data_IF_922211439071
#
_entry.id   IF_922211439071
#
_cell.length_a   1.000
_cell.length_b   1.000
_cell.length_c   1.000
_cell.angle_alpha   90.00
_cell.angle_beta   90.00
_cell.angle_gamma   90.00
#
_symmetry.space_group_name_H-M   'P 1'
#
loop_
_entity.id
_entity.type
_entity.pdbx_description
1 polymer ?
#
# COMPACT_ATOMS: atom_id res chain seq x y z
N UNK A 1 7.03 20.94 12.53
CA UNK A 1 6.75 19.75 10.94
C UNK A 1 6.12 18.53 12.24
N UNK A 2 4.42 18.51 11.79
CA UNK A 2 4.07 16.85 12.63
C UNK A 2 5.11 15.90 11.70
N UNK A 3 5.18 14.55 12.69
CA UNK A 3 5.94 13.67 12.87
C UNK A 3 5.43 12.85 11.42
N UNK A 4 6.62 11.97 10.80
CA UNK A 4 4.89 11.64 9.34
C UNK A 4 4.35 10.32 10.12
N UNK A 5 3.32 9.84 9.95
CA UNK A 5 2.57 8.28 9.75
C UNK A 5 3.15 7.47 9.23
N UNK A 6 3.66 6.36 9.90
CA UNK A 6 4.13 5.26 9.25
C UNK A 6 3.14 4.16 9.25
N UNK A 7 2.78 3.61 8.08
CA UNK A 7 1.89 2.80 7.89
C UNK A 7 2.82 1.43 7.35
N UNK A 8 2.03 0.20 7.75
CA UNK A 8 2.55 -0.89 7.41
C UNK A 8 0.68 -1.63 7.48
N UNK A 9 0.95 -2.14 6.34
CA UNK A 9 -0.19 -3.14 5.60
C UNK A 9 0.15 -4.71 4.50
N UNK A 10 0.01 -5.52 5.14
CA UNK A 10 -0.38 -6.58 4.37
C UNK A 10 -1.42 -6.99 3.59
N UNK A 11 -1.30 -8.42 2.60
CA UNK A 11 -2.33 -8.70 1.53
C UNK A 11 -1.96 -10.39 1.33
N UNK A 12 -2.65 -10.94 1.22
CA UNK A 12 -1.81 -12.31 0.34
C UNK A 12 -1.58 -12.21 -0.98
N UNK A 13 -0.87 -12.81 -1.71
CA UNK A 13 -0.37 -13.31 -3.04
C UNK A 13 -0.78 -14.14 -3.56
N UNK A 14 -1.46 -14.35 -4.85
CA UNK A 14 -1.83 -15.37 -5.30
C UNK A 14 -0.47 -16.23 -5.88
N UNK A 15 -0.31 -17.12 -5.69
CA UNK A 15 1.35 -18.16 -5.53
C UNK A 15 1.03 -18.47 -7.29
N UNK A 16 -0.15 -18.63 -8.06
CA UNK A 16 0.46 -18.42 -9.32
C UNK A 16 0.61 -17.26 -10.11
N UNK A 17 0.90 -16.12 -9.26
CA UNK A 17 0.57 -14.69 -9.93
C UNK A 17 1.90 -13.92 -9.82
N UNK A 18 3.08 -14.68 -8.72
CA UNK A 18 3.82 -13.83 -7.79
C UNK A 18 4.75 -13.27 -8.85
N UNK A 19 5.09 -13.90 -9.85
CA UNK A 19 6.08 -13.38 -11.02
C UNK A 19 5.46 -12.31 -11.73
N UNK A 20 4.05 -12.16 -12.35
CA UNK A 20 3.48 -11.34 -12.86
C UNK A 20 3.10 -9.97 -11.81
N UNK A 21 3.35 -10.23 -10.58
CA UNK A 21 3.31 -9.15 -9.79
C UNK A 21 4.34 -8.52 -9.60
N UNK A 22 5.64 -9.26 -9.64
CA UNK A 22 6.92 -8.29 -9.59
C UNK A 22 7.33 -7.61 -11.01
N UNK A 23 6.81 -8.53 -12.41
CA UNK A 23 7.15 -7.75 -13.05
C UNK A 23 5.95 -6.35 -13.68
N UNK A 24 4.61 -6.36 -13.38
CA UNK A 24 3.81 -5.22 -13.44
C UNK A 24 4.68 -3.85 -12.12
N UNK A 25 5.27 -4.48 -10.53
CA UNK A 25 5.64 -3.41 -9.94
C UNK A 25 7.20 -3.04 -10.12
N UNK A 26 8.01 -3.62 -11.34
CA UNK A 26 9.05 -3.25 -12.18
C UNK A 26 8.35 -1.92 -12.74
N UNK A 27 7.92 -1.73 -13.26
CA UNK A 27 7.26 -1.13 -14.41
C UNK A 27 5.88 -0.13 -14.09
N UNK A 28 5.77 0.38 -12.95
CA UNK A 28 4.62 1.12 -11.98
C UNK A 28 4.40 2.15 -12.93
N UNK A 29 2.70 2.48 -13.50
CA UNK A 29 2.60 3.45 -14.65
C UNK A 29 2.98 4.66 -13.86
N UNK A 30 3.58 5.71 -14.63
CA UNK A 30 4.20 7.31 -13.91
C UNK A 30 2.92 7.89 -13.37
N UNK A 31 1.82 7.92 -13.67
CA UNK A 31 0.52 8.33 -13.41
C UNK A 31 0.17 8.15 -12.02
N UNK A 32 0.28 6.82 -11.71
CA UNK A 32 0.17 6.33 -10.13
C UNK A 32 1.39 6.78 -9.20
N UNK A 33 2.30 6.54 -9.61
CA UNK A 33 3.51 7.18 -8.85
C UNK A 33 3.26 9.04 -8.68
N UNK A 34 2.54 9.58 -9.71
CA UNK A 34 2.43 10.89 -9.51
C UNK A 34 1.29 11.15 -8.46
N UNK A 35 0.39 9.83 -8.71
CA UNK A 35 -0.92 10.25 -7.44
C UNK A 35 -0.37 9.80 -6.06
N UNK A 36 0.57 9.00 -5.94
CA UNK A 36 0.97 8.58 -4.59
C UNK A 36 1.79 9.95 -4.07
N UNK A 37 2.03 10.70 -4.82
CA UNK A 37 3.24 11.96 -4.14
C UNK A 37 2.41 12.88 -4.06
N UNK A 38 1.69 13.12 -5.16
CA UNK A 38 0.35 14.39 -4.72
C UNK A 38 -0.29 14.01 -3.47
N UNK A 39 -0.22 12.75 -2.56
CA UNK A 39 -1.14 12.60 -1.88
C UNK A 39 -0.33 12.15 -0.52
N UNK A 40 0.87 12.89 -0.98
CA UNK A 40 2.06 12.83 0.51
C UNK A 40 2.34 11.13 1.00
N UNK A 41 2.12 10.41 0.26
CA UNK A 41 2.98 8.71 0.59
C UNK A 41 4.45 9.18 0.07
N UNK A 42 5.25 8.66 0.82
CA UNK A 42 6.49 8.76 0.29
C UNK A 42 7.68 7.69 1.18
N UNK A 43 8.65 7.28 0.47
CA UNK A 43 8.79 5.99 1.15
C UNK A 43 7.78 4.73 1.01
N UNK A 44 7.48 4.72 0.15
CA UNK A 44 6.63 3.59 -0.26
C UNK A 44 7.83 1.72 -1.22
N UNK A 45 7.41 1.14 -0.05
CA UNK A 45 7.70 -0.24 -0.32
C UNK A 45 7.14 -1.58 -0.48
N UNK A 46 7.25 -2.71 -1.17
CA UNK A 46 6.63 -3.53 -0.75
C UNK A 46 7.54 -5.03 -1.27
N UNK A 47 7.37 -5.23 -0.01
CA UNK A 47 7.89 -6.73 0.18
C UNK A 47 7.20 -8.15 -0.07
N UNK A 48 7.64 -9.47 -0.50
CA UNK A 48 7.09 -10.37 -0.63
C UNK A 48 7.62 -11.76 0.22
N UNK A 49 7.12 -12.24 1.07
CA UNK A 49 7.64 -12.91 1.79
C UNK A 49 7.27 -14.31 1.02
N UNK A 50 7.54 -15.13 0.38
CA UNK A 50 6.71 -16.08 -0.38
C UNK A 50 6.21 -17.52 0.70
N UNK A 51 7.12 -17.93 1.52
CA UNK A 51 6.44 -19.17 1.98
C UNK A 51 4.87 -18.73 2.90
N UNK A 52 4.25 -17.74 3.23
CA UNK A 52 3.16 -17.14 3.60
C UNK A 52 2.41 -16.44 2.40
N UNK A 53 3.54 -16.28 1.39
CA UNK A 53 2.91 -15.91 0.26
C UNK A 53 2.57 -14.32 0.62
N UNK A 54 3.42 -13.65 1.29
CA UNK A 54 2.37 -12.57 2.33
C UNK A 54 2.98 -11.43 1.17
N UNK A 55 2.48 -10.01 1.56
CA UNK A 55 3.20 -9.04 0.74
C UNK A 55 3.03 -8.12 1.87
N UNK A 56 3.58 -7.07 2.03
CA UNK A 56 4.34 -6.22 2.97
C UNK A 56 4.21 -4.79 2.83
N UNK A 57 3.56 -3.90 2.43
CA UNK A 57 3.55 -2.26 2.02
C UNK A 57 3.76 -1.83 3.35
N UNK A 58 5.28 -0.73 3.25
CA UNK A 58 5.20 -0.04 4.10
C UNK A 58 5.29 1.69 3.30
N UNK A 59 4.79 2.60 4.22
CA UNK A 59 5.00 3.76 3.77
C UNK A 59 4.78 4.91 4.68
N UNK A 60 5.20 6.27 4.41
CA UNK A 60 5.14 7.24 5.37
C UNK A 60 3.93 7.92 4.81
N UNK A 61 3.68 8.41 5.64
CA UNK A 61 2.13 9.43 5.13
C UNK A 61 2.68 10.74 5.55
N UNK A 62 3.47 11.85 5.01
CA UNK A 62 3.68 13.41 5.60
C UNK A 62 2.81 14.15 5.56
N UNK A 63 1.23 14.24 5.07
CA UNK A 63 0.39 15.07 5.18
C UNK A 63 -0.51 15.36 6.34
N UNK A 64 -1.71 16.36 5.95
CA UNK A 64 -2.03 16.74 7.59
C UNK A 64 -3.53 16.28 7.63
N UNK A 65 -4.50 15.80 6.56
CA UNK A 65 -5.51 14.90 6.67
C UNK A 65 -5.59 13.53 5.59
N UNK A 66 -4.89 12.65 6.75
CA UNK A 66 -4.92 10.98 5.67
C UNK A 66 -6.28 10.46 5.24
N UNK A 67 -7.50 10.64 6.03
CA UNK A 67 -8.61 10.21 5.32
C UNK A 67 -8.77 11.25 4.25
N UNK A 68 -8.84 12.52 4.21
CA UNK A 68 -9.07 13.11 2.95
C UNK A 68 -8.26 12.81 2.16
N UNK A 69 -6.56 12.46 2.26
CA UNK A 69 -5.79 12.12 0.95
C UNK A 69 -6.13 10.47 0.56
N UNK A 70 -6.65 9.57 1.00
CA UNK A 70 -6.52 8.00 1.01
C UNK A 70 -8.09 8.49 -0.04
N UNK A 71 -9.32 8.81 0.05
CA UNK A 71 -10.18 9.34 -0.75
C UNK A 71 -10.33 10.26 -2.01
N UNK A 72 -8.76 10.77 -1.34
CA UNK A 72 -8.69 11.35 -3.24
C UNK A 72 -8.22 10.17 -3.89
N UNK A 73 -7.18 9.72 -3.10
CA UNK A 73 -6.48 8.66 -4.07
C UNK A 73 -7.43 7.57 -4.45
N UNK A 74 -8.63 6.99 -3.77
CA UNK A 74 -9.50 6.49 -4.13
C UNK A 74 -10.65 7.02 -5.67
N UNK A 75 -10.56 7.83 -5.88
CA UNK A 75 -11.19 8.87 -6.75
C UNK A 75 -10.15 8.78 -7.84
N UNK A 76 -9.07 8.89 -7.97
CA UNK A 76 -8.16 8.89 -8.94
C UNK A 76 -8.22 7.82 -10.13
N UNK A 77 -8.58 8.17 -11.42
CA UNK A 77 -8.77 7.29 -12.26
C UNK A 77 -7.85 6.28 -12.74
N UNK A 78 -6.21 6.70 -12.62
CA UNK A 78 -5.60 5.77 -12.87
C UNK A 78 -5.01 4.60 -12.46
N UNK A 79 -5.03 5.46 -10.86
CA UNK A 79 -4.97 4.53 -9.35
C UNK A 79 -6.07 3.33 -9.59
N UNK A 80 -7.38 3.82 -9.78
CA UNK A 80 -8.60 2.80 -9.81
C UNK A 80 -8.18 1.82 -11.05
N UNK A 81 -7.55 2.29 -12.28
CA UNK A 81 -7.16 1.17 -13.15
C UNK A 81 -6.06 0.33 -12.96
N UNK A 82 -5.00 1.02 -12.24
CA UNK A 82 -3.91 0.20 -11.44
C UNK A 82 -4.68 -1.30 -10.30
N UNK A 83 -5.08 -0.59 -9.33
CA UNK A 83 -5.99 -1.67 -8.71
C UNK A 83 -5.92 -2.62 -9.20
N UNK A 84 -7.74 -2.49 -9.64
CA UNK A 84 -8.13 -3.41 -10.82
C UNK A 84 -7.17 -4.52 -11.10
N UNK A 85 -5.69 -4.02 -12.20
CA UNK A 85 -4.75 -4.92 -12.33
C UNK A 85 -4.42 -5.72 -10.90
N UNK A 86 -3.89 -4.87 -9.58
CA UNK A 86 -3.39 -5.53 -8.81
C UNK A 86 -4.22 -6.38 -8.22
N UNK A 87 -5.35 -6.53 -7.72
CA UNK A 87 -6.46 -6.78 -7.17
C UNK A 87 -7.01 -8.14 -7.27
N UNK A 88 -6.58 -8.39 -8.80
CA UNK A 88 -6.66 -9.89 -9.34
C UNK A 88 -5.76 -11.05 -9.17
N UNK A 89 -4.89 -10.47 -8.60
CA UNK A 89 -3.17 -11.24 -8.33
C UNK A 89 -2.81 -11.62 -6.37
N UNK A 90 -3.94 -10.74 -6.07
CA UNK A 90 -3.92 -10.24 -4.45
C UNK A 90 -5.18 -11.18 -3.69
N UNK A 91 -5.36 -11.54 -2.84
CA UNK A 91 -6.58 -11.61 -1.66
C UNK A 91 -6.47 -11.43 -0.50
N UNK A 92 -7.21 -10.50 0.05
CA UNK A 92 -7.50 -10.02 1.28
C UNK A 92 -7.92 -10.52 1.93
N UNK A 93 -6.95 -10.48 3.72
CA UNK A 93 -7.15 -10.82 5.50
C UNK A 93 -8.76 -10.65 5.37
N UNK A 94 -9.50 -9.54 5.08
CA UNK A 94 -10.46 -8.77 5.51
C UNK A 94 -11.52 -9.64 5.04
N UNK A 95 -12.54 -10.03 6.04
CA UNK A 95 -13.93 -11.01 5.65
C UNK A 95 -14.91 -9.84 4.68
N UNK A 96 -15.13 -10.30 3.56
CA UNK A 96 -16.29 -9.57 2.73
C UNK A 96 -15.18 -8.23 1.69
N UNK A 97 -14.24 -8.05 1.77
CA UNK A 97 -13.28 -7.41 0.89
C UNK A 97 -13.87 -7.73 -0.31
N UNK A 98 -13.83 -7.44 -1.61
CA UNK A 98 -14.29 -7.40 -2.85
C UNK A 98 -13.05 -7.07 -3.55
N UNK A 99 -12.03 -5.80 -3.64
CA UNK A 99 -11.24 -4.80 -3.96
C UNK A 99 -10.89 -3.88 -3.16
N UNK A 100 -10.12 -3.13 -3.89
CA UNK A 100 -9.21 -1.96 -3.64
C UNK A 100 -10.33 -0.73 -3.51
N UNK A 101 -11.51 -0.81 -4.30
CA UNK A 101 -12.76 0.06 -4.54
C UNK A 101 -13.91 -0.18 -3.68
N UNK A 102 -13.56 -1.62 -2.76
CA UNK A 102 -14.60 -1.87 -2.28
C UNK A 102 -14.87 -1.34 -0.65
N UNK A 103 -16.38 -1.42 0.03
CA UNK A 103 -16.42 -1.00 1.06
C UNK A 103 -15.33 -1.28 2.38
N UNK A 104 -15.00 -2.52 2.27
CA UNK A 104 -14.29 -3.47 3.60
C UNK A 104 -12.92 -3.15 2.74
N UNK A 105 -11.83 -2.38 3.59
CA UNK A 105 -10.53 -2.28 3.07
C UNK A 105 -9.95 -3.22 2.84
N UNK A 106 -9.18 -3.32 1.59
CA UNK A 106 -8.95 -4.79 0.55
C UNK A 106 -7.50 -4.79 1.64
N UNK A 107 -6.32 -4.19 2.19
CA UNK A 107 -5.30 -4.71 2.78
C UNK A 107 -5.73 -4.53 4.41
N UNK A 108 -5.19 -5.43 4.77
CA UNK A 108 -5.11 -5.18 6.39
C UNK A 108 -3.91 -4.56 7.53
N UNK A 109 -4.22 -3.05 7.66
CA UNK A 109 -3.22 -2.59 8.63
C UNK A 109 -2.62 -3.02 9.81
N UNK A 110 -1.42 -3.17 10.07
CA UNK A 110 -0.55 -3.63 11.15
C UNK A 110 -0.35 -2.31 12.36
N UNK A 111 0.07 -2.89 13.19
CA UNK A 111 0.38 -1.96 14.67
C UNK A 111 1.76 -1.76 14.32
N UNK A 112 2.43 -0.71 14.53
CA UNK A 112 3.58 -0.13 14.76
C UNK A 112 3.49 -0.58 16.57
N UNK A 113 4.44 -1.25 16.53
CA UNK A 113 4.87 -1.91 18.10
C UNK A 113 6.24 -1.40 18.79
N UNK A 114 7.06 -0.88 18.03
CA UNK A 114 8.32 -0.35 18.09
C UNK A 114 8.44 0.78 16.80
N UNK A 115 9.60 1.61 17.33
CA UNK A 115 9.80 2.45 16.37
C UNK A 115 11.49 2.97 17.21
N UNK A 116 12.49 2.99 16.13
CA UNK A 116 13.92 3.48 16.71
C UNK A 116 14.13 4.61 15.00
N UNK A 117 14.60 5.76 15.47
CA UNK A 117 14.59 6.83 14.18
C UNK A 117 16.12 7.42 13.91
N UNK A 118 16.94 6.11 14.99
CA UNK A 118 18.42 6.19 15.06
C UNK A 118 19.06 7.35 15.63
N UNK A 119 18.29 8.27 16.64
CA UNK A 119 18.48 9.11 17.08
C UNK A 119 18.67 8.71 18.68
N UNK A 120 19.99 8.27 19.16
CA UNK A 120 20.65 8.18 20.44
C UNK A 120 20.90 9.31 21.34
N UNK A 121 20.19 10.28 21.03
CA UNK A 121 20.82 11.77 21.67
C UNK A 121 21.02 11.38 23.34
N UNK A 122 21.51 10.86 23.97
CA UNK A 122 21.81 11.21 25.59
C UNK A 122 21.89 12.58 25.95
#
# INVERSE_FOLDING_TARGET
MAQPRRICQIIKLKPDRADEYKLVHSAVWPSVLDALARHHIKDYSINHYPPLQLLIATFKYTGDDYEKDMEAIGKDEETRKWWRLTDEMQKSFNEGATGSEGAVPWWTNVEEVFRFEGDSTT
#
